data_IF_689762595125
#
_entry.id   IF_689762595125
#
_cell.length_a   1.000
_cell.length_b   1.000
_cell.length_c   1.000
_cell.angle_alpha   90.00
_cell.angle_beta   90.00
_cell.angle_gamma   90.00
#
_symmetry.space_group_name_H-M   'P 1'
#
loop_
_entity.id
_entity.type
_entity.pdbx_description
1 polymer ?
#
# COMPACT_ATOMS: atom_id res chain seq x y z
N UNK A 1 5.90 19.78 6.71
CA UNK A 1 6.14 18.75 5.35
C UNK A 1 5.81 19.38 4.68
N UNK A 2 6.64 19.42 3.46
CA UNK A 2 5.72 20.16 1.86
C UNK A 2 5.31 18.89 1.31
N UNK A 3 4.52 19.17 0.55
CA UNK A 3 3.55 18.01 -0.18
C UNK A 3 4.13 18.33 -1.73
N UNK A 4 3.96 16.87 -2.25
CA UNK A 4 4.75 16.86 -3.74
C UNK A 4 3.73 17.69 -4.73
N UNK A 5 2.50 17.69 -4.55
CA UNK A 5 1.63 18.98 -5.26
C UNK A 5 2.35 20.62 -5.42
N UNK A 6 2.83 21.13 -4.20
CA UNK A 6 3.31 22.21 -4.11
C UNK A 6 4.51 22.38 -4.70
N UNK A 7 5.29 21.26 -4.14
CA UNK A 7 6.55 20.99 -4.64
C UNK A 7 6.56 21.01 -6.58
N UNK A 8 5.78 20.24 -7.06
CA UNK A 8 5.69 20.16 -8.60
C UNK A 8 4.96 21.91 -9.42
N UNK A 9 4.32 22.39 -8.50
CA UNK A 9 4.19 23.81 -8.62
C UNK A 9 4.91 24.71 -8.75
N UNK A 10 5.85 24.96 -7.74
CA UNK A 10 7.07 25.50 -7.77
C UNK A 10 8.16 25.34 -8.55
N UNK A 11 8.72 23.86 -9.43
CA UNK A 11 8.94 23.60 -9.63
C UNK A 11 8.73 23.61 -11.51
N UNK A 12 7.19 23.87 -11.56
CA UNK A 12 6.87 23.54 -13.14
C UNK A 12 6.29 22.32 -13.83
N UNK A 13 6.28 21.72 -12.64
CA UNK A 13 6.39 19.77 -12.40
C UNK A 13 4.78 19.71 -12.79
N UNK A 14 4.24 18.44 -13.86
CA UNK A 14 3.06 18.34 -13.51
C UNK A 14 2.93 17.28 -12.21
N UNK A 15 1.54 17.22 -11.69
CA UNK A 15 1.68 16.25 -10.39
C UNK A 15 0.62 15.31 -10.49
N UNK A 16 1.27 14.06 -10.56
CA UNK A 16 0.30 12.89 -11.04
C UNK A 16 -0.54 12.77 -9.16
N UNK A 17 -1.34 12.53 -9.45
CA UNK A 17 -2.54 12.41 -8.51
C UNK A 17 -2.09 10.74 -7.77
N UNK A 18 -2.47 9.85 -8.50
CA UNK A 18 -2.18 8.48 -8.68
C UNK A 18 -1.06 7.94 -8.15
N UNK A 19 -0.08 8.57 -8.16
CA UNK A 19 1.35 8.04 -8.34
C UNK A 19 1.79 9.33 -6.95
N UNK A 20 0.99 9.87 -6.66
CA UNK A 20 1.56 10.98 -5.35
C UNK A 20 2.97 11.66 -6.00
N UNK A 21 3.21 12.15 -7.49
CA UNK A 21 3.94 12.45 -7.90
C UNK A 21 4.47 13.62 -8.66
N UNK A 22 5.38 14.49 -8.56
CA UNK A 22 5.68 15.46 -9.29
C UNK A 22 6.72 15.27 -10.79
N UNK A 23 6.32 14.82 -12.01
CA UNK A 23 7.02 14.45 -12.99
C UNK A 23 7.16 15.92 -13.98
N UNK A 24 8.92 16.09 -14.21
CA UNK A 24 9.10 17.00 -15.11
C UNK A 24 10.47 16.47 -16.09
N UNK A 25 10.95 17.09 -16.78
CA UNK A 25 11.68 16.83 -17.61
C UNK A 25 12.80 18.28 -17.43
N UNK A 26 14.20 18.16 -16.98
CA UNK A 26 15.56 18.97 -16.53
C UNK A 26 17.13 18.59 -17.39
N UNK A 27 17.23 19.11 -18.59
CA UNK A 27 17.68 19.05 -19.56
C UNK A 27 18.37 17.90 -20.07
N UNK A 28 16.97 16.96 -20.65
CA UNK A 28 16.81 15.99 -21.19
C UNK A 28 16.63 14.99 -20.57
N UNK A 29 16.53 15.05 -19.32
CA UNK A 29 16.58 14.09 -18.62
C UNK A 29 14.84 13.74 -17.98
N UNK A 30 14.15 12.78 -17.49
CA UNK A 30 13.05 12.94 -17.09
C UNK A 30 13.23 12.53 -15.63
N UNK A 31 12.61 13.56 -14.48
CA UNK A 31 12.58 12.98 -13.48
C UNK A 31 11.57 13.28 -12.72
N UNK A 32 11.03 12.26 -12.00
CA UNK A 32 10.41 11.53 -10.81
C UNK A 32 10.98 12.06 -9.02
N UNK A 33 9.71 12.99 -8.77
CA UNK A 33 9.85 13.30 -6.99
C UNK A 33 8.41 12.78 -7.06
N UNK A 34 8.92 11.98 -5.96
CA UNK A 34 7.90 11.05 -4.40
C UNK A 34 8.59 11.38 -2.97
N UNK A 35 7.31 11.52 -2.24
CA UNK A 35 7.97 11.40 -1.08
C UNK A 35 8.55 10.16 -0.44
N UNK A 36 9.50 10.50 0.33
CA UNK A 36 9.52 9.04 1.16
C UNK A 36 8.67 8.70 2.36
N UNK A 37 8.54 7.87 2.79
CA UNK A 37 7.65 7.34 4.21
C UNK A 37 7.61 7.80 5.34
N UNK A 38 8.91 8.60 5.39
CA UNK A 38 9.47 9.39 7.14
C UNK A 38 9.89 10.62 6.86
N UNK A 39 9.26 12.40 7.00
CA UNK A 39 9.69 12.85 7.70
C UNK A 39 9.15 13.87 6.08
N UNK A 40 10.15 14.48 6.14
CA UNK A 40 10.10 15.82 5.21
C UNK A 40 11.69 15.24 4.35
N UNK A 41 11.50 13.77 4.02
CA UNK A 41 12.55 12.93 2.62
C UNK A 41 11.71 13.20 1.82
N UNK A 42 12.21 12.96 0.43
CA UNK A 42 12.08 13.07 -1.09
C UNK A 42 12.22 11.96 -1.97
N UNK A 43 12.46 11.18 -2.37
CA UNK A 43 12.97 10.54 -3.48
C UNK A 43 12.69 11.44 -5.09
N UNK A 44 13.94 11.45 -5.28
CA UNK A 44 14.25 11.80 -7.16
C UNK A 44 14.75 10.69 -7.47
N UNK A 45 13.91 10.24 -8.29
CA UNK A 45 14.08 9.16 -9.18
C UNK A 45 14.41 9.54 -10.80
N UNK A 46 15.74 8.92 -11.46
CA UNK A 46 15.78 9.14 -12.65
C UNK A 46 16.32 7.83 -13.50
N UNK A 47 16.01 7.67 -14.88
CA UNK A 47 16.36 6.74 -15.55
C UNK A 47 17.23 6.73 -16.76
N UNK A 48 18.83 6.36 -16.27
CA UNK A 48 20.06 6.89 -17.01
C UNK A 48 21.07 5.27 -17.24
N UNK A 49 21.86 5.56 -18.56
CA UNK A 49 22.12 4.87 -19.18
C UNK A 49 23.53 5.25 -19.59
N UNK A 50 24.66 4.57 -19.54
CA UNK A 50 26.03 4.90 -20.04
C UNK A 50 26.05 3.29 -21.39
N UNK A 51 25.25 2.82 -21.90
CA UNK A 51 25.34 1.95 -22.15
C UNK A 51 25.10 0.46 -21.40
N UNK A 52 25.24 0.38 -20.48
CA UNK A 52 25.31 -0.88 -19.48
C UNK A 52 24.38 -0.10 -17.85
N UNK A 53 24.01 -0.60 -17.06
CA UNK A 53 23.95 -0.63 -16.08
C UNK A 53 23.97 0.65 -15.02
N UNK A 54 23.59 1.26 -14.22
CA UNK A 54 24.17 2.26 -13.48
C UNK A 54 24.67 1.42 -12.38
N UNK A 55 25.76 1.74 -11.91
CA UNK A 55 26.55 1.25 -10.60
C UNK A 55 26.60 2.60 -9.49
N UNK A 56 26.51 2.33 -8.44
CA UNK A 56 27.55 3.44 -7.87
C UNK A 56 28.47 4.19 -7.62
N UNK A 57 29.23 3.97 -7.99
CA UNK A 57 30.72 3.89 -8.69
C UNK A 57 30.29 5.38 -9.59
N UNK A 58 29.79 5.12 -11.11
CA UNK A 58 29.36 6.15 -11.69
C UNK A 58 28.91 7.44 -11.11
N UNK A 59 28.20 7.55 -10.20
CA UNK A 59 28.04 8.53 -9.69
C UNK A 59 28.92 9.66 -8.35
N UNK A 60 30.04 8.51 -8.35
CA UNK A 60 31.38 9.47 -7.83
C UNK A 60 31.26 10.92 -8.10
N UNK A 61 32.03 11.53 -7.38
CA UNK A 61 31.80 12.93 -7.55
C UNK A 61 30.09 14.00 -7.72
N UNK A 62 29.41 13.28 -7.37
CA UNK A 62 27.92 13.84 -7.63
C UNK A 62 28.40 15.01 -6.75
N UNK A 63 28.19 15.07 -5.15
CA UNK A 63 28.36 15.73 -4.36
C UNK A 63 29.14 16.94 -4.71
N UNK A 64 30.11 17.13 -5.76
CA UNK A 64 30.25 18.50 -6.06
C UNK A 64 29.84 19.29 -6.74
N UNK A 65 28.51 18.98 -7.54
CA UNK A 65 27.80 19.34 -7.96
C UNK A 65 26.68 19.97 -7.55
N UNK A 66 26.28 19.14 -6.11
CA UNK A 66 25.65 19.81 -5.29
C UNK A 66 25.34 18.96 -3.91
N UNK A 67 25.98 19.72 -2.50
CA UNK A 67 26.09 18.99 -1.49
C UNK A 67 24.83 18.11 -0.82
N UNK A 68 23.83 18.51 -1.32
CA UNK A 68 22.63 17.61 -1.30
C UNK A 68 22.54 16.28 -2.06
N UNK A 69 22.92 15.87 -2.82
CA UNK A 69 22.93 14.75 -3.62
C UNK A 69 24.16 13.78 -2.98
N UNK A 70 23.61 13.08 -1.55
CA UNK A 70 24.64 12.76 -1.01
C UNK A 70 24.39 10.80 -1.05
N UNK A 71 22.96 10.89 -0.95
CA UNK A 71 22.45 9.46 -0.63
C UNK A 71 21.92 8.81 -1.75
N UNK A 72 22.67 7.84 -2.55
CA UNK A 72 21.92 7.53 -3.97
C UNK A 72 21.73 5.88 -3.62
N UNK A 73 20.69 5.33 -4.06
CA UNK A 73 20.10 4.15 -4.27
C UNK A 73 20.31 3.82 -5.85
N UNK A 74 20.82 2.46 -6.16
CA UNK A 74 21.19 1.94 -7.56
C UNK A 74 19.86 0.50 -8.10
N UNK A 75 19.17 0.94 -8.73
CA UNK A 75 18.15 -0.64 -8.63
C UNK A 75 19.53 -1.61 -9.40
N UNK A 76 19.98 -2.87 -9.03
CA UNK A 76 20.27 -3.52 -9.61
C UNK A 76 19.64 -4.48 -10.68
N UNK A 77 18.53 -4.55 -10.51
CA UNK A 77 17.46 -5.24 -11.76
C UNK A 77 17.21 -4.19 -13.08
N UNK A 78 16.60 -2.86 -13.04
CA UNK A 78 16.94 -1.96 -13.53
C UNK A 78 17.89 -0.75 -13.97
N UNK A 79 17.50 0.03 -14.68
CA UNK A 79 18.01 1.39 -15.11
C UNK A 79 17.89 2.64 -13.69
N UNK A 80 17.37 1.85 -13.01
CA UNK A 80 16.52 3.46 -12.06
C UNK A 80 17.28 3.47 -11.27
N UNK A 81 17.80 4.96 -11.00
CA UNK A 81 18.69 5.67 -9.49
C UNK A 81 17.76 6.17 -9.07
N UNK A 82 17.73 6.72 -8.06
CA UNK A 82 17.31 6.99 -6.73
C UNK A 82 17.79 8.06 -5.84
N UNK A 83 18.06 9.19 -5.86
CA UNK A 83 18.45 9.95 -4.93
C UNK A 83 17.58 10.50 -3.81
N UNK A 84 17.86 10.08 -2.37
CA UNK A 84 17.35 10.37 -1.10
C UNK A 84 17.40 12.31 -0.85
N UNK A 85 17.22 13.14 -0.39
CA UNK A 85 16.84 14.18 -0.40
C UNK A 85 15.81 14.92 0.84
N UNK A 86 16.59 15.59 1.83
CA UNK A 86 15.71 16.00 2.80
C UNK A 86 15.67 17.55 1.81
N UNK A 87 14.01 17.86 2.26
CA UNK A 87 13.43 19.14 1.98
C UNK A 87 14.03 20.28 3.40
N UNK A 88 13.96 21.71 2.76
CA UNK A 88 13.78 22.42 3.81
C UNK A 88 12.94 22.65 5.46
N UNK A 89 13.08 23.33 5.74
CA UNK A 89 12.21 24.19 7.03
C UNK A 89 10.71 24.49 6.27
N UNK A 90 10.98 25.30 5.50
CA UNK A 90 9.73 25.52 4.65
C UNK A 90 9.56 25.44 3.66
N UNK A 91 8.31 25.70 2.63
CA UNK A 91 7.84 25.35 1.64
C UNK A 91 9.17 26.04 0.36
N UNK A 92 8.97 27.41 0.36
CA UNK A 92 9.63 28.08 -0.21
C UNK A 92 11.50 27.44 -0.53
N UNK A 93 11.48 27.49 0.77
CA UNK A 93 13.18 26.77 0.81
C UNK A 93 13.33 25.63 0.02
N UNK A 94 12.16 24.66 0.67
CA UNK A 94 12.28 23.44 -0.14
C UNK A 94 12.12 23.43 -1.24
N UNK A 95 11.16 24.04 -2.39
CA UNK A 95 11.50 24.44 -3.66
C UNK A 95 12.32 24.89 -4.37
N UNK A 96 13.07 26.11 -3.33
CA UNK A 96 14.27 26.98 -4.47
C UNK A 96 15.77 25.54 -4.06
N UNK A 97 15.53 24.79 -3.23
CA UNK A 97 16.51 23.65 -3.13
C UNK A 97 16.50 22.67 -4.44
N UNK A 98 15.44 22.62 -4.37
CA UNK A 98 15.14 21.54 -5.58
C UNK A 98 15.10 22.13 -7.27
N UNK A 99 15.15 23.37 -7.21
CA UNK A 99 15.52 24.47 -8.24
C UNK A 99 17.13 24.45 -8.37
N UNK A 100 17.74 24.32 -7.08
CA UNK A 100 18.98 24.08 -7.37
C UNK A 100 19.38 22.80 -7.64
N UNK A 101 18.92 21.84 -6.84
CA UNK A 101 19.29 20.43 -7.33
C UNK A 101 19.39 19.72 -8.18
N UNK A 102 18.19 20.21 -9.28
CA UNK A 102 17.49 19.33 -10.56
C UNK A 102 18.71 20.04 -12.22
N UNK A 103 18.79 21.19 -12.00
CA UNK A 103 19.96 21.48 -13.45
C UNK A 103 20.92 20.68 -13.21
N UNK A 104 21.55 21.14 -11.45
CA UNK A 104 22.96 20.42 -10.86
C UNK A 104 23.64 18.82 -11.77
N UNK A 105 22.21 18.49 -11.10
CA UNK A 105 22.22 16.33 -11.66
C UNK A 105 21.78 16.52 -12.87
N UNK A 106 21.42 16.95 -13.52
CA UNK A 106 21.53 17.61 -15.09
C UNK A 106 22.53 17.63 -15.84
N UNK A 107 23.21 18.45 -15.27
CA UNK A 107 24.64 19.18 -15.78
C UNK A 107 25.60 18.00 -15.27
N UNK A 108 25.59 17.06 -14.47
CA UNK A 108 26.29 15.87 -14.13
C UNK A 108 26.07 14.82 -14.61
N UNK A 109 24.80 14.44 -14.58
CA UNK A 109 24.80 13.83 -15.92
C UNK A 109 25.02 13.67 -17.73
N UNK A 110 25.11 14.93 -18.11
CA UNK A 110 25.83 15.26 -19.35
C UNK A 110 27.20 14.94 -19.20
N UNK A 111 27.81 15.55 -18.21
CA UNK A 111 29.24 15.80 -18.07
C UNK A 111 29.76 13.85 -17.94
N UNK A 112 29.06 13.32 -17.45
CA UNK A 112 29.50 12.25 -17.50
C UNK A 112 28.61 11.19 -18.90
N UNK A 113 27.96 11.71 -19.70
CA UNK A 113 27.94 11.68 -20.85
C UNK A 113 26.63 10.31 -20.59
N UNK A 114 25.66 10.28 -19.35
CA UNK A 114 24.85 9.37 -19.42
C UNK A 114 23.27 10.30 -20.66
N UNK A 115 22.89 9.11 -20.93
CA UNK A 115 21.62 9.56 -21.49
C UNK A 115 20.46 8.84 -20.67
N UNK A 116 19.23 9.91 -20.96
CA UNK A 116 17.82 9.43 -20.34
C UNK A 116 17.47 8.18 -21.30
N UNK A 117 16.71 6.81 -20.07
CA UNK A 117 16.68 5.63 -20.92
C UNK A 117 15.38 5.21 -20.19
N UNK A 118 14.79 4.08 -20.50
CA UNK A 118 14.03 3.35 -20.20
C UNK A 118 14.27 2.38 -19.07
N UNK A 119 13.76 2.57 -17.65
CA UNK A 119 13.72 1.93 -16.53
C UNK A 119 14.03 0.47 -16.53
N UNK A 120 12.89 -0.14 -17.90
CA UNK A 120 12.87 -1.41 -17.96
C UNK A 120 14.40 -1.86 -18.95
N UNK A 121 14.02 -1.57 -20.17
CA UNK A 121 15.23 -1.94 -21.28
C UNK A 121 16.63 -1.29 -21.07
N UNK A 122 16.57 0.05 -20.69
CA UNK A 122 17.69 0.34 -20.83
C UNK A 122 17.60 1.31 -22.37
N UNK A 123 16.12 1.15 -23.23
CA UNK A 123 16.49 1.51 -24.51
C UNK A 123 16.61 3.34 -24.27
N UNK A 124 17.24 4.41 -24.89
CA UNK A 124 16.98 5.65 -24.98
C UNK A 124 16.33 6.73 -26.21
N UNK A 125 15.52 5.99 -26.78
CA UNK A 125 14.43 6.26 -27.53
C UNK A 125 13.30 6.05 -27.40
N UNK A 126 12.54 7.00 -27.72
CA UNK A 126 11.25 7.50 -27.39
C UNK A 126 10.62 6.91 -25.94
N UNK A 127 11.26 7.16 -24.78
CA UNK A 127 11.30 7.55 -23.29
C UNK A 127 10.31 8.70 -23.00
N UNK A 128 9.55 8.12 -22.22
CA UNK A 128 8.30 9.49 -21.40
C UNK A 128 8.18 8.61 -20.20
N UNK A 129 7.42 9.52 -19.34
CA UNK A 129 6.65 9.15 -18.37
C UNK A 129 5.31 8.71 -18.06
N UNK A 130 4.92 7.49 -17.70
CA UNK A 130 3.77 6.92 -17.49
C UNK A 130 3.68 6.33 -16.05
N UNK A 131 1.71 6.66 -15.86
CA UNK A 131 1.39 5.67 -15.02
C UNK A 131 1.38 4.27 -15.38
N UNK A 132 1.90 3.90 -15.43
CA UNK A 132 1.52 1.76 -15.08
C UNK A 132 1.62 1.46 -13.88
N UNK A 133 0.69 0.86 -13.25
CA UNK A 133 0.55 0.63 -12.03
C UNK A 133 2.02 0.87 -10.72
N UNK A 134 2.33 2.23 -10.96
CA UNK A 134 2.90 3.12 -10.50
C UNK A 134 3.47 4.09 -11.97
N UNK A 135 4.45 5.10 -11.32
CA UNK A 135 5.08 6.36 -12.23
C UNK A 135 6.11 5.68 -12.52
N UNK A 136 6.56 5.63 -13.71
CA UNK A 136 7.72 5.14 -14.61
C UNK A 136 8.00 5.90 -15.38
N UNK A 137 9.54 5.55 -16.03
CA UNK A 137 10.11 6.03 -16.96
C UNK A 137 10.45 4.99 -18.02
N UNK A 138 9.49 4.85 -19.00
CA UNK A 138 10.16 3.45 -20.14
C UNK A 138 9.22 4.08 -21.20
N UNK A 139 9.38 3.16 -22.31
CA UNK A 139 8.93 3.52 -23.76
C UNK A 139 7.56 3.37 -24.25
N UNK A 140 7.27 3.84 -25.34
CA UNK A 140 5.33 3.58 -25.73
C UNK A 140 5.41 2.02 -25.68
N UNK A 141 6.22 1.05 -26.30
CA UNK A 141 6.31 0.33 -26.19
C UNK A 141 5.93 -0.65 -25.39
N UNK A 142 6.97 -0.53 -23.96
CA UNK A 142 6.47 -1.16 -22.92
C UNK A 142 5.37 -0.62 -21.81
N UNK A 143 5.03 0.15 -22.33
CA UNK A 143 3.63 1.25 -21.85
C UNK A 143 2.72 -0.19 -22.60
N UNK A 144 2.33 0.09 -23.27
CA UNK A 144 1.57 -0.59 -24.50
C UNK A 144 1.66 -2.28 -24.03
N UNK A 145 2.56 -3.12 -23.68
CA UNK A 145 2.59 -3.93 -23.77
C UNK A 145 2.15 -4.14 -21.55
N UNK A 146 2.44 -3.43 -21.15
CA UNK A 146 1.90 -3.01 -19.48
C UNK A 146 0.70 -2.73 -19.92
N UNK A 147 -0.08 -2.19 -20.83
CA UNK A 147 -1.56 -1.30 -21.04
C UNK A 147 -2.08 -3.09 -21.51
N UNK A 148 -2.14 -3.25 -22.47
CA UNK A 148 -2.39 -5.33 -22.68
C UNK A 148 -2.58 -5.86 -21.79
N UNK A 149 -1.78 -6.18 -20.90
CA UNK A 149 -1.65 -7.31 -19.61
C UNK A 149 -2.47 -7.15 -18.55
N UNK A 150 -2.31 -5.80 -18.39
CA UNK A 150 -3.81 -5.03 -17.39
C UNK A 150 -4.87 -5.33 -17.81
N UNK A 151 -5.22 -4.80 -19.31
CA UNK A 151 -6.51 -5.51 -19.77
C UNK A 151 -7.26 -6.90 -19.71
N UNK A 152 -5.69 -7.44 -20.53
CA UNK A 152 -6.06 -9.14 -20.18
C UNK A 152 -6.45 -9.90 -18.69
N UNK A 153 -5.86 -9.20 -17.99
CA UNK A 153 -6.36 -9.29 -15.97
C UNK A 153 -7.16 -8.50 -16.29
N UNK A 154 -7.87 -7.42 -16.63
CA UNK A 154 -9.76 -7.19 -16.28
C UNK A 154 -10.65 -7.85 -17.05
N UNK A 155 -10.59 -8.69 -18.32
CA UNK A 155 -11.01 -9.53 -19.25
C UNK A 155 -11.19 -10.75 -18.09
N UNK A 156 -10.54 -11.48 -18.08
CA UNK A 156 -10.33 -12.25 -17.29
C UNK A 156 -11.16 -12.62 -15.91
N UNK A 157 -11.12 -11.15 -14.98
CA UNK A 157 -11.97 -10.93 -14.23
C UNK A 157 -13.45 -10.65 -14.36
N UNK A 158 -13.55 -10.11 -15.60
CA UNK A 158 -14.91 -10.06 -15.79
C UNK A 158 -15.48 -11.01 -16.47
N UNK A 159 -14.97 -12.18 -16.94
CA UNK A 159 -15.36 -13.20 -17.22
C UNK A 159 -15.62 -14.58 -16.00
N UNK A 160 -14.87 -14.01 -14.65
CA UNK A 160 -15.44 -14.77 -13.86
C UNK A 160 -16.59 -14.30 -12.87
N UNK A 161 -17.03 -12.56 -13.52
CA UNK A 161 -19.25 -12.41 -12.88
C UNK A 161 -19.18 -12.89 -11.25
N UNK A 162 -20.12 -13.20 -11.17
CA UNK A 162 -20.57 -13.84 -9.46
C UNK A 162 -19.65 -14.35 -8.53
N UNK A 163 -18.62 -15.47 -9.54
CA UNK A 163 -18.36 -16.59 -9.03
C UNK A 163 -17.18 -15.74 -8.72
N UNK A 164 -16.81 -14.62 -8.43
CA UNK A 164 -15.18 -14.09 -7.98
C UNK A 164 -15.82 -13.57 -6.33
N UNK A 165 -16.85 -13.15 -6.60
CA UNK A 165 -17.42 -13.02 -5.09
C UNK A 165 -17.28 -13.68 -4.08
N UNK A 166 -17.61 -14.90 -4.41
CA UNK A 166 -17.74 -16.08 -3.71
C UNK A 166 -16.46 -16.61 -3.23
N UNK A 167 -14.90 -16.46 -4.67
CA UNK A 167 -13.76 -17.18 -4.64
C UNK A 167 -13.27 -16.16 -3.11
N UNK A 168 -13.52 -14.94 -3.73
CA UNK A 168 -13.00 -13.73 -2.33
C UNK A 168 -13.44 -14.08 -1.33
N UNK A 169 -14.88 -14.21 -1.17
CA UNK A 169 -15.58 -14.44 0.42
C UNK A 169 -14.73 -15.64 0.86
N UNK A 170 -14.32 -16.60 0.14
CA UNK A 170 -13.34 -17.80 0.61
C UNK A 170 -12.09 -17.27 1.42
N UNK A 171 -11.46 -17.00 0.25
CA UNK A 171 -9.84 -16.16 0.54
C UNK A 171 -10.19 -14.79 2.05
N UNK A 172 -11.28 -14.33 2.16
CA UNK A 172 -11.01 -13.36 3.34
C UNK A 172 -11.29 -14.71 4.70
N UNK A 173 -12.20 -15.32 4.37
CA UNK A 173 -12.01 -16.43 5.17
C UNK A 173 -10.55 -17.13 6.07
N UNK A 174 -10.31 -17.18 4.98
CA UNK A 174 -8.56 -18.03 4.86
C UNK A 174 -8.15 -17.12 5.47
N UNK A 175 -7.57 -15.67 5.07
CA UNK A 175 -7.11 -14.55 5.46
C UNK A 175 -7.54 -14.65 7.19
N UNK A 176 -8.80 -14.41 7.39
CA UNK A 176 -9.11 -14.12 8.89
C UNK A 176 -8.61 -15.03 9.60
N UNK A 177 -8.23 -16.49 9.06
CA UNK A 177 -8.11 -17.75 9.82
C UNK A 177 -6.32 -17.58 10.25
N UNK A 178 -5.59 -17.29 9.19
CA UNK A 178 -4.41 -17.02 9.41
C UNK A 178 -4.45 -15.42 10.01
N UNK A 179 -4.97 -14.19 10.09
CA UNK A 179 -5.20 -13.32 11.38
C UNK A 179 -4.91 -13.99 12.22
N UNK A 180 -6.06 -14.67 13.23
CA UNK A 180 -6.27 -14.91 14.29
C UNK A 180 -5.23 -15.90 14.77
N UNK A 181 -5.06 -16.78 13.91
CA UNK A 181 -3.68 -17.32 14.82
C UNK A 181 -2.58 -16.09 14.92
N UNK A 182 -2.34 -15.26 14.08
CA UNK A 182 -0.90 -14.53 14.42
C UNK A 182 -1.39 -13.74 15.62
N UNK A 183 -2.82 -12.97 15.71
CA UNK A 183 -3.68 -12.17 16.78
C UNK A 183 -3.39 -12.68 18.12
N UNK A 184 -4.00 -14.06 18.19
CA UNK A 184 -3.71 -15.22 19.13
C UNK A 184 -2.14 -15.66 19.84
N UNK A 185 -1.63 -15.64 18.52
CA UNK A 185 0.20 -15.55 19.24
C UNK A 185 0.70 -14.71 19.65
N UNK A 186 0.34 -13.36 19.54
CA UNK A 186 0.49 -11.65 19.56
C UNK A 186 -0.31 -11.89 21.40
N UNK A 187 -1.52 -12.05 21.51
CA UNK A 187 -1.97 -11.91 22.49
C UNK A 187 -1.38 -12.73 23.65
N UNK A 188 -0.78 -13.97 23.29
CA UNK A 188 -0.64 -14.86 24.50
C UNK A 188 1.21 -14.50 24.51
N UNK A 189 1.43 -13.42 24.16
CA UNK A 189 2.68 -12.66 24.45
C UNK A 189 2.57 -11.70 25.53
N UNK A 190 1.89 -11.45 25.70
CA UNK A 190 0.89 -10.07 26.38
C UNK A 190 0.88 -8.55 25.87
N UNK A 191 0.93 -8.78 25.19
CA UNK A 191 0.83 -7.17 23.84
C UNK A 191 -0.31 -7.35 23.69
N UNK A 192 -0.57 -6.05 23.58
CA UNK A 192 -2.32 -5.55 23.74
C UNK A 192 -2.44 -5.03 21.98
N UNK A 193 -3.57 -6.08 21.46
CA UNK A 193 -4.14 -6.13 20.61
C UNK A 193 -4.52 -5.09 19.40
N UNK A 194 -3.82 -4.04 19.38
CA UNK A 194 -4.21 -2.89 18.10
C UNK A 194 -3.47 -2.85 16.62
N UNK A 195 -2.45 -3.65 16.93
CA UNK A 195 -1.95 -4.36 15.72
C UNK A 195 -2.99 -5.38 15.08
N UNK A 196 -3.81 -6.24 15.73
CA UNK A 196 -4.49 -7.34 15.63
C UNK A 196 -5.69 -6.43 14.65
N UNK A 197 -5.89 -5.16 14.52
CA UNK A 197 -7.02 -4.85 13.66
C UNK A 197 -6.09 -4.74 12.13
N UNK A 198 -5.19 -4.53 12.07
CA UNK A 198 -3.67 -4.24 10.97
C UNK A 198 -3.82 -5.26 10.90
N UNK A 199 -3.44 -6.38 11.11
CA UNK A 199 -2.91 -7.44 10.84
C UNK A 199 -4.29 -8.31 9.76
N UNK A 200 -5.87 -8.59 10.66
CA UNK A 200 -6.40 -8.38 10.18
C UNK A 200 -7.18 -7.86 8.85
N UNK A 201 -7.39 -6.30 8.92
CA UNK A 201 -7.74 -5.45 7.67
C UNK A 201 -6.97 -6.14 6.75
N UNK A 202 -5.42 -6.20 6.71
CA UNK A 202 -4.04 -6.83 5.81
C UNK A 202 -4.78 -8.05 5.14
N UNK A 203 -4.87 -9.18 5.92
CA UNK A 203 -5.13 -10.53 5.70
C UNK A 203 -6.62 -10.76 5.09
N UNK A 204 -7.23 -10.30 5.88
CA UNK A 204 -8.76 -10.35 5.61
C UNK A 204 -8.83 -9.52 3.69
N UNK A 205 -8.64 -8.71 3.16
CA UNK A 205 -8.63 -7.69 2.38
C UNK A 205 -7.64 -8.67 1.33
N UNK A 206 -6.49 -8.58 1.54
CA UNK A 206 -5.05 -9.41 0.76
C UNK A 206 -5.85 -10.48 0.50
N UNK A 207 -6.42 -11.40 1.19
CA UNK A 207 -7.36 -13.01 1.13
C UNK A 207 -8.50 -12.61 -0.15
N UNK A 208 -9.53 -11.82 0.38
CA UNK A 208 -10.14 -11.20 -0.48
C UNK A 208 -9.89 -11.43 -2.18
N UNK A 209 -8.79 -10.21 -2.44
CA UNK A 209 -8.03 -9.58 -3.50
C UNK A 209 -7.49 -10.81 -4.30
N UNK A 210 -6.60 -11.61 -3.58
CA UNK A 210 -5.53 -12.62 -3.95
C UNK A 210 -6.96 -13.85 -4.77
N UNK A 211 -8.15 -14.00 -4.27
CA UNK A 211 -8.96 -15.20 -5.00
C UNK A 211 -10.20 -14.48 -5.92
N UNK A 212 -10.60 -13.05 -5.30
CA UNK A 212 -11.42 -12.81 -6.47
C UNK A 212 -11.24 -11.76 -7.26
N UNK A 213 -9.25 -11.68 -7.69
CA UNK A 213 -8.80 -10.95 -8.61
C UNK A 213 -9.14 -9.31 -8.23
N UNK A 214 -10.05 -8.84 -8.16
CA UNK A 214 -10.19 -7.18 -7.84
C UNK A 214 -10.69 -7.23 -6.69
N UNK A 215 -10.93 -6.26 -5.73
CA UNK A 215 -12.07 -5.27 -4.66
C UNK A 215 -12.88 -5.01 -5.09
N UNK A 216 -14.27 -5.41 -5.05
CA UNK A 216 -15.53 -5.03 -5.09
C UNK A 216 -16.28 -4.33 -4.23
N UNK A 217 -17.28 -3.61 -4.25
CA UNK A 217 -18.06 -2.78 -3.07
C UNK A 217 -18.74 -4.09 -2.30
N UNK A 218 -19.46 -4.59 -2.88
CA UNK A 218 -19.48 -5.77 -1.82
C UNK A 218 -18.51 -6.88 -0.57
N UNK A 219 -17.60 -7.13 -1.92
CA UNK A 219 -16.36 -7.67 -1.29
C UNK A 219 -16.03 -6.74 0.16
N UNK A 220 -16.01 -5.30 -0.20
CA UNK A 220 -15.31 -4.40 1.16
C UNK A 220 -16.31 -5.08 2.38
N UNK A 221 -17.89 -4.84 2.36
CA UNK A 221 -18.64 -4.98 2.69
C UNK A 221 -18.42 -6.27 3.89
N UNK A 222 -18.53 -7.25 2.76
CA UNK A 222 -18.61 -8.72 3.30
C UNK A 222 -16.85 -9.06 4.10
N UNK A 223 -15.88 -8.34 3.63
CA UNK A 223 -14.90 -8.38 4.72
C UNK A 223 -14.82 -7.44 5.58
N UNK A 224 -15.76 -6.84 5.65
CA UNK A 224 -15.71 -5.85 7.05
C UNK A 224 -16.56 -6.84 7.92
N UNK A 225 -17.43 -7.65 7.76
CA UNK A 225 -18.49 -8.05 8.29
C UNK A 225 -17.19 -9.92 8.91
N UNK A 226 -16.62 -10.28 8.10
CA UNK A 226 -15.71 -11.56 8.41
C UNK A 226 -14.91 -11.44 9.82
N UNK A 227 -14.21 -9.72 9.39
CA UNK A 227 -13.50 -8.75 10.21
C UNK A 227 -13.35 -9.16 11.58
N UNK A 228 -14.83 -8.51 12.34
CA UNK A 228 -15.68 -8.34 13.20
C UNK A 228 -16.14 -10.04 13.71
N UNK A 229 -16.54 -10.21 12.90
CA UNK A 229 -16.54 -11.41 13.43
C UNK A 229 -15.89 -12.62 13.93
N UNK A 230 -14.85 -12.69 12.95
CA UNK A 230 -13.35 -13.16 13.56
C UNK A 230 -12.96 -12.59 14.56
N UNK A 231 -12.51 -11.45 14.54
CA UNK A 231 -12.43 -10.73 15.98
C UNK A 231 -13.29 -10.90 16.95
N UNK A 232 -14.25 -11.20 17.35
CA UNK A 232 -15.42 -11.23 18.36
C UNK A 232 -14.86 -12.87 18.35
N UNK A 233 -14.67 -14.16 17.45
CA UNK A 233 -14.32 -15.41 18.00
C UNK A 233 -13.32 -15.33 18.31
N UNK A 234 -12.31 -14.70 18.30
CA UNK A 234 -10.70 -14.59 18.56
C UNK A 234 -10.61 -14.10 19.71
N UNK A 235 -11.42 -13.33 20.32
CA UNK A 235 -11.14 -12.85 21.52
C UNK A 235 -11.77 -13.64 23.05
N UNK A 236 -12.85 -14.42 21.92
CA UNK A 236 -13.56 -15.07 23.55
C UNK A 236 -12.58 -16.98 22.77
N UNK A 237 -11.85 -16.87 22.62
CA UNK A 237 -10.64 -18.04 22.10
C UNK A 237 -9.83 -17.54 23.31
N UNK A 238 -9.24 -16.77 22.79
CA UNK A 238 -8.25 -16.19 23.72
C UNK A 238 -8.87 -16.07 25.28
N UNK A 239 -9.89 -15.66 25.71
CA UNK A 239 -10.20 -15.61 26.87
C UNK A 239 -10.84 -16.83 27.58
N UNK A 240 -11.10 -18.23 26.29
CA UNK A 240 -10.69 -19.42 26.60
C UNK A 240 -9.64 -20.13 27.53
N UNK A 241 -8.44 -19.66 26.69
CA UNK A 241 -7.04 -20.08 26.52
C UNK A 241 -6.87 -19.84 28.12
N UNK A 242 -7.20 -18.42 28.21
CA UNK A 242 -6.44 -17.49 29.35
C UNK A 242 -7.08 -18.27 30.92
N UNK A 243 -8.86 -18.38 30.62
CA UNK A 243 -9.33 -19.09 31.52
C UNK A 243 -8.99 -21.06 31.91
N UNK A 244 -8.74 -21.64 31.00
CA UNK A 244 -7.97 -22.97 31.19
C UNK A 244 -6.40 -22.60 31.84
N UNK A 245 -5.67 -22.04 31.32
CA UNK A 245 -4.73 -21.72 32.12
C UNK A 245 -4.42 -21.09 33.86
N UNK A 246 -4.69 -20.43 34.19
CA UNK A 246 -5.23 -19.64 35.40
C UNK A 246 -6.47 -20.04 36.54
N UNK A 247 -7.43 -20.56 35.99
CA UNK A 247 -8.12 -21.10 36.49
C UNK A 247 -8.75 -22.56 36.79
N UNK A 248 -8.63 -22.89 38.13
CA UNK A 248 -8.58 -24.49 38.60
C UNK A 248 -10.19 -24.50 38.55
N UNK A 249 -10.34 -26.09 38.21
CA UNK A 249 -12.35 -26.33 38.51
C UNK A 249 -12.88 -25.77 39.78
N UNK A 250 -11.88 -26.37 40.40
CA UNK A 250 -12.48 -26.34 42.19
C UNK A 250 -13.03 -24.59 42.81
N UNK A 251 -12.94 -23.97 41.90
CA UNK A 251 -13.10 -22.13 42.02
C UNK A 251 -14.45 -22.02 41.36
N UNK A 252 -14.91 -22.91 40.70
CA UNK A 252 -16.37 -22.91 40.41
C UNK A 252 -17.33 -24.02 40.49
N UNK A 253 -16.69 -24.68 42.09
CA UNK A 253 -17.55 -25.66 42.35
C UNK A 253 -17.65 -26.76 41.49
N UNK A 254 -16.96 -27.24 40.71
CA UNK A 254 -16.37 -28.39 39.38
C UNK A 254 -15.20 -29.21 40.10
N UNK A 255 -15.38 -29.82 41.26
CA UNK A 255 -14.25 -30.89 41.71
C UNK A 255 -14.20 -32.26 41.00
N UNK A 256 -13.05 -32.15 40.64
CA UNK A 256 -12.26 -33.41 39.61
C UNK A 256 -13.18 -33.46 38.54
N UNK A 257 -13.09 -32.19 37.88
CA UNK A 257 -13.82 -31.78 36.30
C UNK A 257 -12.50 -31.29 35.13
N UNK A 258 -11.69 -31.52 34.28
CA UNK A 258 -10.94 -30.63 33.69
C UNK A 258 -11.53 -30.07 32.71
N UNK A 259 -11.50 -28.70 32.84
CA UNK A 259 -12.65 -27.74 31.84
C UNK A 259 -11.75 -27.95 30.44
N UNK A 260 -12.40 -28.78 29.61
CA UNK A 260 -12.11 -28.65 28.40
C UNK A 260 -12.53 -27.41 27.50
N UNK A 261 -11.56 -27.23 26.71
CA UNK A 261 -11.29 -25.53 25.23
C UNK A 261 -12.63 -25.50 24.83
N UNK A 262 -13.35 -26.39 24.46
CA UNK A 262 -14.69 -26.36 24.13
C UNK A 262 -15.73 -26.12 24.60
N UNK A 263 -15.79 -26.35 26.36
CA UNK A 263 -16.75 -26.15 27.11
C UNK A 263 -16.45 -24.83 27.58
N UNK A 264 -15.47 -24.45 28.06
CA UNK A 264 -14.80 -23.02 28.38
C UNK A 264 -14.95 -22.34 26.77
N UNK A 265 -14.78 -22.19 26.17
CA UNK A 265 -14.81 -21.35 24.76
C UNK A 265 -16.47 -21.45 24.47
N UNK A 266 -17.46 -22.32 24.84
CA UNK A 266 -18.88 -22.38 24.99
C UNK A 266 -19.19 -21.25 25.95
N UNK A 267 -18.93 -21.56 27.09
CA UNK A 267 -19.32 -20.74 28.28
C UNK A 267 -18.29 -19.80 29.09
N UNK A 268 -17.64 -18.97 28.38
CA UNK A 268 -16.61 -17.84 28.47
C UNK A 268 -17.46 -16.58 29.22
N UNK A 269 -18.93 -16.33 28.44
CA UNK A 269 -19.66 -15.03 29.28
C UNK A 269 -19.93 -15.80 30.92
N UNK A 270 -20.09 -16.84 31.11
CA UNK A 270 -21.24 -17.08 31.97
C UNK A 270 -20.07 -17.74 33.20
N UNK A 271 -19.03 -18.31 32.90
CA UNK A 271 -17.26 -18.47 33.39
C UNK A 271 -17.38 -16.48 34.25
N UNK A 272 -16.70 -15.88 33.27
CA UNK A 272 -16.54 -14.81 33.45
C UNK A 272 -17.06 -13.99 34.46
N UNK A 273 -18.53 -14.15 33.99
CA UNK A 273 -19.39 -13.77 35.34
C UNK A 273 -19.35 -13.70 36.26
N UNK A 274 -19.48 -15.60 36.66
CA UNK A 274 -19.10 -16.12 38.21
C UNK A 274 -17.82 -15.85 38.91
N UNK A 275 -17.09 -15.12 38.27
CA UNK A 275 -15.63 -14.83 38.40
C UNK A 275 -15.51 -13.25 38.34
N UNK A 276 -16.68 -12.61 38.40
CA UNK A 276 -16.96 -10.88 38.37
C UNK A 276 -15.86 -10.73 37.59
N UNK A 277 -15.41 -10.92 36.35
CA UNK A 277 -14.58 -10.23 35.50
C UNK A 277 -14.84 -10.05 34.19
N UNK A 278 -16.61 -9.75 34.51
CA UNK A 278 -17.50 -9.22 33.04
C UNK A 278 -17.24 -8.21 32.32
N UNK A 279 -16.65 -7.12 33.38
CA UNK A 279 -16.13 -5.47 33.38
C UNK A 279 -15.16 -5.89 32.00
N UNK A 280 -14.01 -6.46 32.63
CA UNK A 280 -12.94 -6.43 31.78
C UNK A 280 -13.12 -7.35 30.56
N UNK A 281 -13.76 -8.27 30.73
CA UNK A 281 -14.17 -9.37 29.19
C UNK A 281 -14.71 -8.15 28.03
N UNK A 282 -15.86 -8.14 28.29
CA UNK A 282 -16.52 -6.45 27.75
C UNK A 282 -15.87 -5.05 27.05
N UNK A 283 -14.85 -4.87 28.22
CA UNK A 283 -14.17 -3.35 27.86
C UNK A 283 -13.06 -4.35 27.18
N UNK A 284 -12.14 -5.43 26.78
CA UNK A 284 -11.01 -5.74 26.12
C UNK A 284 -11.90 -6.16 24.97
N UNK A 285 -12.82 -6.59 25.09
CA UNK A 285 -13.86 -7.16 23.29
C UNK A 285 -14.17 -5.53 22.94
N UNK A 286 -14.72 -4.73 23.57
CA UNK A 286 -15.10 -3.50 22.84
C UNK A 286 -13.86 -2.55 22.54
N UNK A 287 -12.75 -2.84 23.46
CA UNK A 287 -11.17 -2.12 22.91
C UNK A 287 -10.91 -2.69 21.37
N UNK A 288 -11.06 -4.32 21.31
CA UNK A 288 -10.18 -5.12 20.22
C UNK A 288 -11.16 -4.37 19.19
N UNK A 289 -12.72 -5.04 19.21
CA UNK A 289 -13.71 -4.54 17.73
C UNK A 289 -13.18 -2.71 16.82
N UNK A 290 -13.11 -2.00 18.39
CA UNK A 290 -12.96 -0.53 17.89
C UNK A 290 -11.45 -0.46 17.20
N UNK A 291 -10.46 -0.88 18.19
CA UNK A 291 -9.11 -0.81 16.85
C UNK A 291 -9.45 -1.87 15.78
N UNK A 292 -10.18 -2.79 15.48
CA UNK A 292 -10.27 -3.64 14.59
C UNK A 292 -11.12 -3.12 12.96
N UNK A 293 -11.78 -2.18 13.88
CA UNK A 293 -13.21 -1.57 12.93
C UNK A 293 -11.96 -0.18 12.38
N UNK A 294 -11.45 1.00 13.53
CA UNK A 294 -10.47 1.61 12.95
C UNK A 294 -8.86 1.38 12.23
N UNK A 295 -8.38 0.26 12.41
CA UNK A 295 -7.31 0.01 12.02
C UNK A 295 -7.42 -0.72 10.36
N UNK A 296 -8.15 -1.35 10.64
CA UNK A 296 -8.88 -2.35 9.74
C UNK A 296 -9.68 -1.81 8.65
N UNK A 297 -10.16 -0.72 8.32
CA UNK A 297 -10.76 0.51 7.60
C UNK A 297 -9.89 1.41 7.05
N UNK A 298 -8.67 1.76 8.32
CA UNK A 298 -7.66 2.54 7.53
C UNK A 298 -6.90 1.53 6.59
N UNK A 299 -6.61 0.11 7.11
CA UNK A 299 -5.69 -1.29 6.20
C UNK A 299 -6.79 -1.36 4.74
N UNK A 300 -8.00 -1.26 4.81
CA UNK A 300 -8.68 -1.36 3.87
C UNK A 300 -8.56 -0.34 2.81
N UNK A 301 -8.85 0.84 3.26
CA UNK A 301 -8.47 1.64 1.98
C UNK A 301 -6.80 1.71 1.25
N UNK A 302 -6.06 1.59 2.26
CA UNK A 302 -4.83 1.33 1.61
C UNK A 302 -4.89 0.19 0.44
N UNK A 303 -5.17 -0.67 1.05
CA UNK A 303 -5.53 -1.87 0.03
C UNK A 303 -6.32 -1.67 -1.12
N UNK A 304 -8.07 -1.14 -1.23
CA UNK A 304 -8.68 -0.79 -2.15
C UNK A 304 -7.78 0.33 -3.25
N UNK A 305 -7.24 1.15 -2.79
CA UNK A 305 -6.38 2.12 -3.55
C UNK A 305 -5.29 1.72 -4.38
N UNK A 306 -4.49 0.79 -3.72
CA UNK A 306 -3.60 -0.58 -4.13
C UNK A 306 -3.99 -1.16 -5.56
N UNK A 307 -5.37 -1.77 -5.14
CA UNK A 307 -6.09 -2.11 -6.33
C UNK A 307 -6.52 -1.67 -7.03
N UNK A 308 -7.27 -0.35 -7.53
CA UNK A 308 -7.20 0.68 -7.90
C UNK A 308 -5.81 0.93 -9.02
N UNK A 309 -5.45 1.14 -8.80
CA UNK A 309 -3.64 1.78 -9.12
C UNK A 309 -2.99 0.72 -9.79
N UNK A 310 -3.54 -0.98 -9.35
CA UNK A 310 -2.80 -1.96 -10.38
C UNK A 310 -3.88 -1.63 -11.30
N UNK A 311 -4.94 -1.41 -11.68
CA UNK A 311 -5.47 -1.36 -13.13
C UNK A 311 -5.42 -0.39 -13.50
N UNK A 312 -4.69 0.71 -13.82
CA UNK A 312 -4.76 2.05 -14.19
C UNK A 312 -3.31 2.24 -14.97
N UNK A 313 -3.54 2.79 -16.02
CA UNK A 313 -2.31 3.40 -17.12
C UNK A 313 -3.16 4.03 -17.49
N UNK A 314 -1.91 5.23 -18.22
CA UNK A 314 -2.26 6.46 -18.69
C UNK A 314 -1.05 7.20 -18.99
N UNK A 315 -0.63 8.11 -19.73
CA UNK A 315 0.28 8.97 -19.92
C UNK A 315 0.51 9.93 -19.20
N UNK A 316 1.58 10.59 -18.77
CA UNK A 316 1.58 11.69 -18.14
C UNK A 316 2.27 13.02 -18.73
N UNK A 317 1.94 14.11 -19.00
CA UNK A 317 2.13 14.81 -19.09
C UNK A 317 2.02 15.71 -20.55
N UNK A 318 1.48 14.88 -21.28
CA UNK A 318 0.49 15.04 -22.29
C UNK A 318 -0.74 15.70 -21.73
N UNK A 319 -1.21 16.75 -22.10
CA UNK A 319 -2.25 17.39 -22.13
C UNK A 319 -3.58 16.33 -22.44
N UNK A 320 -4.56 16.61 -21.99
CA UNK A 320 -5.91 15.89 -21.32
C UNK A 320 -6.86 16.07 -22.83
N UNK A 321 -5.71 16.13 -24.06
CA UNK A 321 -6.74 15.65 -25.04
C UNK A 321 -7.25 14.21 -25.35
N UNK A 322 -8.38 13.51 -25.32
CA UNK A 322 -9.19 12.72 -25.81
C UNK A 322 -8.88 11.40 -24.51
N UNK A 323 -8.62 11.61 -23.25
CA UNK A 323 -8.99 10.34 -22.12
C UNK A 323 -10.49 10.41 -22.04
N UNK A 324 -11.44 11.27 -22.40
CA UNK A 324 -12.74 11.60 -22.33
C UNK A 324 -13.22 10.28 -23.62
N UNK A 325 -13.18 10.03 -24.87
CA UNK A 325 -13.09 9.39 -26.03
C UNK A 325 -12.59 8.01 -26.29
N UNK A 326 -11.88 7.93 -25.17
CA UNK A 326 -10.89 6.29 -25.47
C UNK A 326 -12.23 5.27 -24.25
N UNK A 327 -13.60 5.05 -25.15
CA UNK A 327 -14.39 4.24 -23.50
C UNK A 327 -14.00 3.41 -22.82
N UNK A 328 -13.50 3.90 -22.02
CA UNK A 328 -12.97 2.75 -21.02
C UNK A 328 -14.29 2.46 -19.92
N UNK A 329 -15.11 1.37 -19.70
CA UNK A 329 -16.46 1.91 -19.25
C UNK A 329 -16.00 1.68 -17.45
N UNK A 330 -15.46 3.02 -16.98
CA UNK A 330 -15.36 3.24 -15.63
C UNK A 330 -17.27 3.88 -15.49
N UNK A 331 -17.89 2.97 -15.21
CA UNK A 331 -19.27 3.36 -14.70
C UNK A 331 -19.03 4.16 -13.69
N UNK A 332 -18.83 5.35 -13.32
CA UNK A 332 -19.22 5.38 -11.85
C UNK A 332 -20.76 5.43 -11.52
N UNK A 333 -20.71 4.00 -11.35
CA UNK A 333 -22.10 4.25 -9.91
C UNK A 333 -21.80 4.62 -8.71
N UNK A 334 -21.31 5.45 -8.45
CA UNK A 334 -21.85 6.11 -7.65
C UNK A 334 -22.89 6.87 -7.56
N UNK A 335 -24.79 6.32 -7.55
CA UNK A 335 -25.54 7.03 -7.70
C UNK A 335 -25.62 8.24 -7.13
N UNK A 336 -26.01 9.71 -7.49
CA UNK A 336 -27.13 10.68 -7.69
C UNK A 336 -28.36 9.61 -7.59
N UNK A 337 -28.98 9.15 -6.45
CA UNK A 337 -30.14 9.17 -6.66
C UNK A 337 -31.04 10.59 -6.77
N UNK A 338 -31.17 10.87 -7.85
CA UNK A 338 -32.31 11.89 -7.92
C UNK A 338 -33.86 11.38 -7.55
N UNK A 339 -34.32 12.25 -6.07
CA UNK A 339 -35.78 12.52 -6.09
C UNK A 339 -36.03 11.14 -5.06
#
# INVERSE_FOLDING_TARGET
>A
MVLVKTLAEGLGFYYDKNGNAAVGEVGGYDMLITNADKGSLYYLNISVTKGEKPTKADFEGVKEYNKYLKTIGVNKKNYRVVFTLGGAFTKDGTVKRFQEILPALARFLQDREFQNCSEISGVTQGVSTYFAQGVKIITKSEYAEIERGIQEKQDKIALRGSSSILLGTVGALLGAVVAGAVVLCISQLGYVSWFGGVVMGGLVMGGYKVFAGRIQKIGIIISAIIMLAAMYLINRLDWALMIQRYFTPDMFGMEGTKLSLSFTFKNVVAIVETANLQADYFKNLGLQLLFTFICGLVTSIGVVQWDKNSFLAYPIGEEKQDVQDAGLPYTDNFGESEE
#
